data_IF_023263444880
#
_entry.id   IF_023263444880
#
_cell.length_a   1.000
_cell.length_b   1.000
_cell.length_c   1.000
_cell.angle_alpha   90.00
_cell.angle_beta   90.00
_cell.angle_gamma   90.00
#
_symmetry.space_group_name_H-M   'P 1'
#
loop_
_entity.id
_entity.type
_entity.pdbx_description
1 polymer ?
#
# COMPACT_ATOMS: atom_id res chain seq x y z
N UNK A 1 1.53 -6.94 0.68
CA UNK A 1 0.32 -5.98 1.12
C UNK A 1 0.59 -5.07 2.19
N UNK A 2 0.45 -3.94 1.43
CA UNK A 2 0.83 -3.00 2.85
C UNK A 2 -0.22 -2.49 3.94
N UNK A 3 0.07 -2.55 4.94
CA UNK A 3 -0.10 -2.65 5.89
C UNK A 3 0.02 -1.77 7.84
N UNK A 4 -0.41 -1.15 7.98
CA UNK A 4 0.31 -0.89 8.99
C UNK A 4 -0.22 -1.21 10.72
N UNK A 5 0.56 -2.33 11.17
CA UNK A 5 -0.24 -2.58 12.41
C UNK A 5 -0.27 -1.74 13.47
N UNK A 6 0.38 -0.70 13.27
CA UNK A 6 -0.01 0.14 14.41
C UNK A 6 0.82 1.96 13.77
N UNK A 7 -0.83 2.68 13.59
CA UNK A 7 -0.36 3.62 13.93
C UNK A 7 -0.49 4.39 15.02
N UNK A 8 -0.26 5.26 15.76
CA UNK A 8 -0.09 6.13 17.17
C UNK A 8 -1.73 6.22 17.32
N UNK A 9 -2.56 6.09 16.18
CA UNK A 9 -4.42 6.41 16.43
C UNK A 9 -4.64 5.46 16.54
N UNK A 10 -4.28 4.10 16.25
CA UNK A 10 -5.49 2.52 15.67
C UNK A 10 -5.64 1.96 17.08
N UNK A 11 -4.73 2.61 18.42
CA UNK A 11 -5.22 1.92 19.37
C UNK A 11 -4.18 0.45 19.49
N UNK A 12 -4.82 -0.76 20.02
CA UNK A 12 -4.74 -1.71 20.51
C UNK A 12 -4.16 -2.92 18.88
N UNK A 13 -3.65 -3.40 18.64
CA UNK A 13 -3.23 -3.94 17.51
C UNK A 13 -4.27 -5.20 17.40
N UNK A 14 -4.60 -5.13 18.19
CA UNK A 14 -5.89 -6.70 18.30
C UNK A 14 -6.91 -5.64 17.41
N UNK A 15 -7.69 -4.59 17.47
CA UNK A 15 -8.54 -4.27 16.75
C UNK A 15 -7.83 -4.18 15.20
N UNK A 16 -6.58 -3.88 14.96
CA UNK A 16 -6.71 -3.77 13.10
C UNK A 16 -6.98 -5.65 13.40
N UNK A 17 -6.20 -6.17 13.88
CA UNK A 17 -5.68 -7.57 12.86
C UNK A 17 -7.80 -8.03 12.64
N UNK A 18 -8.61 -7.79 14.01
CA UNK A 18 -9.97 -8.58 13.78
C UNK A 18 -10.25 -7.60 12.59
N UNK A 19 -10.40 -6.35 12.37
CA UNK A 19 -10.78 -6.10 11.16
C UNK A 19 -9.56 -6.70 10.00
N UNK A 20 -8.74 -6.78 9.79
CA UNK A 20 -8.25 -7.37 8.77
C UNK A 20 -8.65 -9.00 8.38
N UNK A 21 -8.98 -10.16 9.69
CA UNK A 21 -9.06 -11.25 9.70
C UNK A 21 -10.79 -11.49 9.21
N UNK A 22 -11.80 -10.06 9.67
CA UNK A 22 -12.89 -10.01 9.23
C UNK A 22 -13.49 -9.56 7.83
N UNK A 23 -12.39 -9.10 7.43
CA UNK A 23 -12.06 -9.23 5.65
C UNK A 23 -11.11 -10.02 4.69
N UNK A 24 -11.05 -11.63 5.44
CA UNK A 24 -10.52 -12.32 4.62
C UNK A 24 -8.75 -11.95 4.41
N UNK A 25 -8.02 -11.39 5.08
CA UNK A 25 -6.79 -10.70 4.83
C UNK A 25 -5.92 -11.58 5.76
N UNK A 26 -5.40 -12.86 5.07
CA UNK A 26 -4.57 -13.70 6.21
C UNK A 26 -2.86 -13.51 6.22
N UNK A 27 -2.60 -12.45 5.17
CA UNK A 27 -0.70 -12.52 5.46
C UNK A 27 -0.91 -10.91 5.01
N UNK A 28 -0.21 -9.96 5.92
CA UNK A 28 0.18 -8.62 5.60
C UNK A 28 1.88 -8.75 6.11
N UNK A 29 2.06 -7.59 5.14
CA UNK A 29 3.53 -6.67 5.54
C UNK A 29 3.55 -5.90 5.80
N UNK A 30 3.94 -5.64 7.50
CA UNK A 30 3.92 -4.36 7.38
C UNK A 30 4.95 -3.53 7.50
N UNK A 31 5.28 -2.45 7.03
CA UNK A 31 5.97 -1.53 6.23
C UNK A 31 6.77 -0.72 7.18
N UNK A 32 7.23 -0.67 8.42
CA UNK A 32 8.17 0.42 9.11
C UNK A 32 6.96 0.45 10.19
N UNK A 33 6.38 -0.64 11.03
CA UNK A 33 6.16 -0.24 12.16
C UNK A 33 6.74 0.97 13.25
N UNK A 34 5.87 1.82 13.74
CA UNK A 34 6.28 2.60 14.93
C UNK A 34 6.49 2.25 15.77
N UNK A 35 6.38 1.27 16.43
CA UNK A 35 6.90 0.44 17.75
C UNK A 35 7.72 -0.55 17.32
N UNK A 36 8.49 -0.32 16.63
CA UNK A 36 9.82 -0.92 16.10
C UNK A 36 10.13 -2.42 15.87
N UNK A 37 11.26 -3.01 15.34
CA UNK A 37 11.22 -4.44 14.85
C UNK A 37 11.11 -5.07 15.69
N UNK A 38 11.58 -5.36 17.05
CA UNK A 38 11.38 -6.48 17.94
C UNK A 38 9.87 -6.27 18.58
N UNK A 39 9.40 -5.45 18.38
CA UNK A 39 7.92 -5.27 18.39
C UNK A 39 6.62 -6.37 17.60
N UNK A 40 7.26 -5.86 16.48
CA UNK A 40 6.40 -6.70 15.37
C UNK A 40 6.78 -8.00 15.25
N UNK A 41 7.74 -8.64 15.24
CA UNK A 41 8.69 -9.60 15.37
C UNK A 41 7.90 -10.72 16.62
N UNK A 42 7.92 -9.85 17.72
CA UNK A 42 6.71 -10.41 18.68
C UNK A 42 5.65 -11.13 18.68
N UNK A 43 4.62 -9.78 17.93
CA UNK A 43 3.38 -10.06 17.17
C UNK A 43 3.45 -11.40 16.05
N UNK A 44 4.66 -11.09 14.90
CA UNK A 44 4.50 -12.16 14.34
C UNK A 44 4.96 -13.48 14.86
N UNK A 45 5.41 -13.83 15.67
CA UNK A 45 5.91 -15.04 16.78
C UNK A 45 4.72 -15.25 17.07
N UNK A 46 3.80 -14.42 17.77
CA UNK A 46 2.28 -14.98 18.67
C UNK A 46 1.61 -15.13 17.30
N UNK A 47 1.11 -14.69 15.93
CA UNK A 47 0.55 -14.72 15.41
C UNK A 47 0.61 -16.08 14.70
N UNK A 48 2.37 -16.61 14.32
CA UNK A 48 2.32 -17.80 13.91
C UNK A 48 2.07 -19.02 14.54
N UNK A 49 2.12 -18.69 16.58
CA UNK A 49 1.75 -19.69 17.19
C UNK A 49 0.24 -19.61 17.71
N UNK A 50 -0.50 -18.94 16.39
CA UNK A 50 -1.98 -18.53 16.77
C UNK A 50 -2.54 -18.23 18.42
N UNK A 51 -1.32 -17.72 19.08
CA UNK A 51 -2.06 -16.96 20.25
C UNK A 51 -2.42 -15.92 20.27
N UNK A 52 -2.68 -15.17 18.97
CA UNK A 52 -3.22 -14.06 18.75
C UNK A 52 -4.09 -13.57 17.82
N UNK A 53 -5.87 -13.57 17.66
CA UNK A 53 -6.13 -13.44 16.05
C UNK A 53 -5.68 -12.88 15.37
N UNK A 54 -4.67 -13.17 14.43
CA UNK A 54 -4.04 -12.09 13.36
C UNK A 54 -3.33 -12.86 12.37
N UNK A 55 -3.48 -12.17 10.96
CA UNK A 55 -2.65 -12.30 9.98
C UNK A 55 -1.32 -12.69 10.28
N UNK A 56 -0.92 -13.68 9.22
CA UNK A 56 0.51 -13.80 8.95
C UNK A 56 1.23 -12.73 8.98
N UNK A 57 2.41 -12.58 9.63
CA UNK A 57 3.24 -10.55 9.75
C UNK A 57 4.24 -10.89 9.11
N UNK A 58 4.74 -10.08 8.06
CA UNK A 58 6.25 -9.88 7.91
C UNK A 58 6.64 -8.77 8.05
N UNK A 59 7.89 -8.93 9.23
CA UNK A 59 8.54 -7.71 9.79
C UNK A 59 9.09 -7.00 8.23
N UNK A 60 8.82 -5.68 8.63
CA UNK A 60 9.70 -4.94 7.42
C UNK A 60 9.95 -3.63 8.59
N UNK A 61 11.53 -3.49 8.41
CA UNK A 61 12.11 -2.37 9.25
C UNK A 61 12.15 -0.96 8.27
N UNK A 62 11.82 0.34 8.93
CA UNK A 62 12.13 1.55 7.94
C UNK A 62 13.50 1.85 8.38
N UNK A 63 13.94 1.97 6.90
CA UNK A 63 15.51 2.09 6.78
C UNK A 63 16.00 3.67 8.15
N UNK A 64 17.14 3.05 8.53
CA UNK A 64 17.55 3.75 9.46
C UNK A 64 16.74 3.96 11.21
N UNK A 65 15.94 3.42 10.84
CA UNK A 65 14.97 3.02 12.26
C UNK A 65 15.93 2.50 13.36
N UNK A 66 16.11 3.14 14.58
CA UNK A 66 16.69 2.77 15.72
C UNK A 66 18.41 2.89 15.43
N UNK A 67 18.77 3.74 14.54
CA UNK A 67 19.98 4.41 14.40
C UNK A 67 19.92 6.00 15.07
N UNK A 68 20.89 6.19 16.21
CA UNK A 68 21.09 7.13 17.11
C UNK A 68 21.40 8.75 16.09
N UNK A 69 21.87 8.38 15.28
CA UNK A 69 22.71 9.66 14.48
C UNK A 69 22.36 9.31 13.20
N UNK A 70 21.48 8.74 12.53
CA UNK A 70 20.77 8.16 11.34
C UNK A 70 21.67 7.47 10.64
N UNK A 71 21.89 7.35 9.37
CA UNK A 71 23.03 6.84 8.26
C UNK A 71 23.25 7.59 7.63
N UNK A 72 24.78 7.91 7.56
CA UNK A 72 25.33 8.69 6.71
C UNK A 72 26.32 8.52 6.10
N UNK A 73 26.57 7.40 5.78
CA UNK A 73 27.63 6.74 4.67
C UNK A 73 27.48 5.22 4.30
N UNK A 74 27.88 4.88 2.92
CA UNK A 74 27.20 4.01 2.43
C UNK A 74 27.85 2.67 3.34
N UNK A 75 28.92 2.72 4.26
CA UNK A 75 29.42 1.44 4.97
C UNK A 75 28.29 1.24 6.33
N UNK A 76 28.21 2.77 6.99
CA UNK A 76 26.95 2.17 7.83
C UNK A 76 25.54 1.93 7.32
N UNK A 77 25.29 2.19 6.08
CA UNK A 77 24.18 1.44 5.79
C UNK A 77 24.17 0.30 5.57
N UNK A 78 24.88 -0.18 5.01
CA UNK A 78 25.53 -1.45 4.70
C UNK A 78 25.32 -2.29 6.01
N UNK A 79 26.13 -2.25 7.33
CA UNK A 79 26.19 -2.09 8.51
C UNK A 79 24.96 -2.86 8.88
N UNK A 80 23.93 -1.76 9.08
CA UNK A 80 22.71 -1.53 9.26
C UNK A 80 21.69 -2.56 8.81
N UNK A 81 22.11 -2.53 7.92
CA UNK A 81 21.00 -3.79 6.79
C UNK A 81 21.13 -5.15 7.32
N UNK A 82 22.91 -5.81 7.44
CA UNK A 82 23.19 -6.60 8.07
C UNK A 82 22.36 -6.76 9.66
N UNK A 83 22.89 -5.70 10.38
CA UNK A 83 22.56 -6.02 11.85
C UNK A 83 20.72 -6.38 11.67
N UNK A 84 19.73 -5.59 11.21
CA UNK A 84 18.42 -6.15 11.01
C UNK A 84 17.98 -7.52 10.09
N UNK A 85 18.71 -7.68 9.45
CA UNK A 85 18.69 -8.84 8.66
C UNK A 85 19.12 -10.06 9.92
N UNK A 86 20.04 -9.82 10.67
CA UNK A 86 20.32 -10.75 11.48
C UNK A 86 19.12 -10.71 12.85
N UNK A 87 19.22 -10.04 13.07
CA UNK A 87 17.34 -9.74 14.17
C UNK A 87 15.80 -10.34 13.44
N UNK A 88 16.21 -10.72 12.08
CA UNK A 88 15.34 -11.67 11.68
C UNK A 88 13.79 -10.80 11.06
N UNK A 89 14.76 -9.56 10.42
CA UNK A 89 13.82 -8.52 9.37
C UNK A 89 13.63 -9.56 8.03
N UNK A 90 12.19 -9.72 7.84
CA UNK A 90 11.94 -10.08 6.58
C UNK A 90 11.97 -9.28 5.40
N UNK A 91 12.10 -7.94 5.41
CA UNK A 91 12.90 -6.99 4.60
C UNK A 91 13.02 -5.54 4.78
N UNK A 92 13.40 -4.25 4.13
CA UNK A 92 13.48 -3.00 4.62
C UNK A 92 12.28 -2.08 3.76
N UNK A 93 11.70 -1.08 4.47
CA UNK A 93 10.89 -0.19 4.24
C UNK A 93 11.95 0.88 3.83
N UNK A 94 11.90 1.74 2.63
CA UNK A 94 12.73 3.03 2.13
C UNK A 94 12.05 4.10 2.21
N UNK A 95 12.04 5.45 2.49
CA UNK A 95 11.47 6.82 1.83
C UNK A 95 12.15 7.21 1.03
N UNK A 96 13.26 6.97 1.55
CA UNK A 96 14.41 7.66 0.38
C UNK A 96 15.76 8.10 1.03
N UNK A 97 16.95 8.56 0.82
CA UNK A 97 18.12 8.46 1.34
C UNK A 97 19.14 8.99 -0.51
N UNK A 98 20.24 9.64 0.42
CA UNK A 98 21.52 9.86 -0.43
C UNK A 98 22.27 8.77 -1.29
N UNK A 99 22.05 9.82 -2.93
CA UNK A 99 21.82 8.09 -3.81
C UNK A 99 23.03 6.85 -3.32
N UNK A 100 23.83 7.34 -3.04
CA UNK A 100 25.02 6.38 -2.73
C UNK A 100 24.79 5.38 -1.54
N UNK A 101 24.20 5.98 -0.35
CA UNK A 101 24.06 5.36 1.01
C UNK A 101 22.77 4.09 0.32
N UNK A 102 21.69 4.93 -0.49
CA UNK A 102 20.50 4.41 -0.66
C UNK A 102 21.21 3.07 -1.83
N UNK A 103 21.65 3.18 -2.71
CA UNK A 103 22.28 2.28 -3.68
C UNK A 103 23.01 0.91 -3.07
N UNK A 104 24.07 1.58 -1.74
CA UNK A 104 24.57 0.73 -1.06
C UNK A 104 23.62 -0.30 0.10
N UNK A 105 22.49 0.43 0.38
CA UNK A 105 21.39 -0.42 1.14
C UNK A 105 20.72 -1.44 0.47
N UNK A 106 20.27 -1.29 -0.90
CA UNK A 106 19.37 -1.94 -1.84
C UNK A 106 20.16 -3.21 -2.50
N UNK A 107 21.48 -2.63 -2.62
CA UNK A 107 22.64 -3.87 -3.07
C UNK A 107 22.90 -5.14 -1.93
N UNK A 108 23.03 -4.74 -0.67
CA UNK A 108 23.62 -5.22 0.23
C UNK A 108 22.22 -5.91 0.82
N UNK A 109 21.02 -5.68 0.62
CA UNK A 109 19.66 -6.07 1.19
C UNK A 109 19.43 -7.06 -0.16
N UNK A 110 19.60 -6.67 -1.41
CA UNK A 110 19.52 -7.85 -2.40
C UNK A 110 20.60 -9.30 -1.94
N UNK A 111 22.17 -8.95 -1.68
CA UNK A 111 23.07 -9.76 -1.65
C UNK A 111 22.28 -10.44 -0.25
N UNK A 112 21.88 -10.26 0.67
CA UNK A 112 20.88 -10.93 1.82
C UNK A 112 19.78 -11.96 1.08
N UNK A 113 19.11 -11.41 0.70
CA UNK A 113 17.80 -12.72 -0.11
C UNK A 113 16.56 -11.36 0.35
N UNK A 114 16.74 -9.88 1.18
CA UNK A 114 15.81 -9.55 1.66
C UNK A 114 14.93 -8.84 0.71
N UNK A 115 13.47 -8.63 0.89
CA UNK A 115 12.40 -7.95 0.03
C UNK A 115 12.67 -6.25 0.44
N UNK A 116 12.50 -5.51 -0.10
CA UNK A 116 12.11 -4.24 -0.02
C UNK A 116 11.30 -3.45 -0.87
N UNK A 117 11.10 -2.53 0.19
CA UNK A 117 9.71 -1.58 0.11
C UNK A 117 9.99 -0.31 -0.10
N UNK A 118 9.42 0.70 -0.92
CA UNK A 118 9.98 2.13 -1.01
C UNK A 118 8.55 2.88 -0.83
N UNK A 119 8.14 3.98 -0.51
CA UNK A 119 7.64 4.87 -0.42
C UNK A 119 8.86 6.04 -0.66
N UNK A 120 8.56 6.40 -2.40
CA UNK A 120 9.52 7.34 -2.84
C UNK A 120 9.02 8.94 -2.27
N UNK A 121 9.81 9.08 -1.27
CA UNK A 121 9.49 10.72 -0.76
C UNK A 121 10.17 11.68 -2.36
N UNK A 122 8.95 12.71 -2.32
CA UNK A 122 8.60 13.77 -3.26
C UNK A 122 10.20 14.40 -3.45
N UNK A 123 10.68 15.03 -2.06
CA UNK A 123 11.91 15.22 -2.43
C UNK A 123 13.37 14.47 -2.91
N UNK A 124 13.34 12.98 -2.53
CA UNK A 124 14.17 12.50 -2.96
C UNK A 124 14.27 12.30 -4.28
N UNK A 125 13.26 11.98 -5.24
CA UNK A 125 12.74 11.24 -6.48
C UNK A 125 13.67 12.38 -7.32
N UNK A 126 13.84 13.41 -7.48
CA UNK A 126 15.05 14.00 -8.53
C UNK A 126 16.19 13.73 -8.33
N UNK A 127 16.91 12.89 -7.30
CA UNK A 127 17.78 12.03 -7.19
C UNK A 127 18.23 11.11 -7.98
N UNK A 128 16.77 10.10 -6.97
CA UNK A 128 17.02 8.90 -7.68
C UNK A 128 15.24 8.10 -7.58
N UNK A 129 14.97 8.44 -8.62
CA UNK A 129 13.49 7.96 -9.36
C UNK A 129 13.34 6.21 -9.46
N UNK A 130 12.39 5.92 -9.32
CA UNK A 130 11.57 4.81 -9.34
C UNK A 130 12.60 3.58 -10.36
N UNK A 131 13.29 3.95 -11.36
CA UNK A 131 13.80 3.40 -12.36
C UNK A 131 15.52 3.20 -11.70
N UNK A 132 15.74 3.89 -11.19
CA UNK A 132 17.17 4.18 -10.44
C UNK A 132 16.91 3.08 -9.47
N UNK A 133 15.57 3.27 -8.34
CA UNK A 133 15.58 1.99 -7.24
C UNK A 133 15.76 1.17 -7.83
N UNK A 134 15.00 0.48 -9.07
CA UNK A 134 14.46 -1.20 -9.17
C UNK A 134 16.04 -1.34 -10.22
N UNK A 135 16.56 -0.71 -10.80
CA UNK A 135 17.72 -1.10 -11.10
C UNK A 135 18.94 -1.33 -10.19
N UNK A 136 19.04 -1.15 -8.75
CA UNK A 136 19.76 -1.12 -7.88
C UNK A 136 19.00 -1.94 -6.60
N UNK A 137 17.73 -2.81 -7.43
CA UNK A 137 17.46 -4.40 -6.55
C UNK A 137 15.91 -3.90 -5.51
N UNK A 138 15.56 -2.66 -5.25
CA UNK A 138 14.36 -2.28 -4.77
C UNK A 138 13.30 -3.16 -5.56
N UNK A 139 12.69 -3.80 -4.80
CA UNK A 139 11.50 -5.32 -5.28
C UNK A 139 10.37 -4.75 -5.43
N UNK A 140 9.64 -3.45 -4.44
CA UNK A 140 8.23 -2.93 -4.97
C UNK A 140 8.35 -1.87 -4.61
N UNK A 141 7.89 -0.53 -5.19
CA UNK A 141 7.05 0.89 -5.08
C UNK A 141 5.70 0.49 -4.09
N UNK A 142 6.22 1.80 -3.58
CA UNK A 142 4.72 2.21 -2.98
C UNK A 142 4.03 2.97 -3.40
N UNK A 143 2.63 3.07 -3.34
CA UNK A 143 1.62 4.37 -4.24
C UNK A 143 2.15 4.58 -5.79
N UNK A 144 2.88 6.34 -6.14
CA UNK A 144 3.42 6.04 -7.20
C UNK A 144 4.19 7.41 -7.36
N UNK A 145 4.66 8.11 -6.65
CA UNK A 145 5.93 9.04 -6.43
C UNK A 145 7.21 8.04 -6.86
N UNK A 146 7.64 9.14 -7.95
CA UNK A 146 9.30 8.80 -8.66
C UNK A 146 8.48 7.94 -10.03
N UNK A 147 7.56 7.56 -10.14
CA UNK A 147 6.60 7.21 -11.52
C UNK A 147 6.70 8.49 -12.64
N UNK A 148 5.60 9.20 -12.84
CA UNK A 148 5.81 10.50 -13.05
C UNK A 148 7.05 11.13 -13.28
N UNK A 149 7.85 11.50 -12.20
CA UNK A 149 9.48 11.62 -12.59
C UNK A 149 10.60 10.74 -13.59
N UNK A 150 10.49 9.54 -13.31
CA UNK A 150 10.92 8.91 -14.03
C UNK A 150 10.38 9.46 -16.13
N UNK A 151 9.33 9.53 -15.86
CA UNK A 151 8.77 10.04 -17.46
C UNK A 151 8.77 11.45 -17.67
N UNK A 152 9.37 12.35 -16.60
CA UNK A 152 9.50 13.73 -17.49
C UNK A 152 10.54 13.64 -18.74
N UNK A 153 10.60 14.51 -19.39
CA UNK A 153 11.16 14.50 -21.22
C UNK A 153 11.94 15.75 -20.94
N UNK A 154 11.52 16.49 -20.36
CA UNK A 154 12.33 18.16 -20.81
C UNK A 154 13.54 18.47 -19.21
N UNK A 155 13.16 17.45 -17.91
CA UNK A 155 13.27 17.62 -16.91
C UNK A 155 13.85 16.86 -16.22
N UNK A 156 14.22 17.08 -14.93
CA UNK A 156 14.64 15.91 -13.72
C UNK A 156 14.32 16.49 -12.57
N UNK A 157 13.25 17.77 -12.32
CA UNK A 157 12.93 17.81 -10.62
C UNK A 157 11.35 18.32 -11.18
N UNK A 158 10.51 18.24 -10.17
CA UNK A 158 8.91 18.51 -10.17
C UNK A 158 8.86 20.31 -10.44
N UNK A 159 7.84 20.73 -10.91
CA UNK A 159 7.42 22.04 -11.44
C UNK A 159 6.56 22.28 -9.82
N UNK A 160 7.52 22.55 -8.79
CA UNK A 160 6.82 22.82 -7.63
C UNK A 160 6.76 24.68 -7.39
N UNK A 161 5.69 24.75 -6.78
CA UNK A 161 5.92 26.72 -6.65
C UNK A 161 7.10 26.94 -5.76
N UNK A 162 7.59 28.41 -5.85
CA UNK A 162 8.88 28.67 -5.16
C UNK A 162 8.24 28.85 -3.38
N UNK A 163 7.19 28.77 -3.25
CA UNK A 163 6.79 28.73 -1.76
C UNK A 163 6.44 27.16 -1.47
N UNK A 164 7.13 26.40 -2.05
CA UNK A 164 6.59 25.09 -2.03
C UNK A 164 7.01 24.75 -0.39
N UNK A 165 6.29 24.39 0.98
CA UNK A 165 6.98 23.62 1.76
C UNK A 165 6.05 22.06 1.75
N UNK A 166 7.44 20.96 1.85
CA UNK A 166 7.01 19.52 1.70
C UNK A 166 6.79 19.51 3.11
N UNK A 167 6.87 20.13 3.97
CA UNK A 167 6.57 19.61 5.97
C UNK A 167 5.33 20.52 5.86
N UNK A 168 4.43 21.15 5.29
CA UNK A 168 2.84 21.59 4.86
C UNK A 168 2.46 20.43 3.93
N UNK A 169 1.98 19.73 4.83
CA UNK A 169 0.55 18.29 4.42
C UNK A 169 0.05 18.86 3.23
N UNK A 170 -0.92 19.75 3.64
CA UNK A 170 -1.98 20.68 2.44
C UNK A 170 -1.49 20.58 1.14
N UNK A 171 0.01 21.54 0.98
CA UNK A 171 1.04 21.97 0.45
C UNK A 171 1.50 21.17 -0.48
N UNK A 172 1.96 20.17 0.24
CA UNK A 172 2.08 18.79 -0.13
C UNK A 172 1.42 18.29 -1.23
N UNK A 173 0.09 17.02 -0.86
CA UNK A 173 -0.57 16.84 -1.95
C UNK A 173 -1.48 18.09 -2.62
N UNK A 174 -1.49 19.45 -2.42
CA UNK A 174 -2.25 20.03 -3.67
C UNK A 174 -0.89 19.46 -4.62
N UNK A 175 0.22 19.90 -4.71
CA UNK A 175 1.19 19.78 -5.57
C UNK A 175 1.24 18.53 -5.77
N UNK A 176 0.98 17.00 -5.13
CA UNK A 176 1.30 15.91 -5.74
C UNK A 176 0.11 15.64 -6.67
N UNK A 177 -1.30 16.26 -6.54
CA UNK A 177 -2.08 16.19 -7.46
C UNK A 177 -1.85 16.50 -8.77
N UNK A 178 -0.88 17.15 -9.14
CA UNK A 178 -0.16 18.01 -10.55
C UNK A 178 0.80 16.84 -10.66
N UNK A 179 1.40 15.70 -10.31
CA UNK A 179 2.63 14.96 -10.61
C UNK A 179 2.10 14.28 -11.92
N UNK A 180 0.95 13.72 -12.08
CA UNK A 180 1.31 12.97 -13.26
C UNK A 180 0.70 13.95 -15.14
N UNK A 181 0.25 15.09 -14.28
CA UNK A 181 0.30 15.95 -15.87
C UNK A 181 1.51 16.46 -16.00
N UNK A 182 3.17 16.14 -15.48
CA UNK A 182 3.69 16.51 -15.43
C UNK A 182 4.55 15.64 -16.49
N UNK A 183 4.00 14.52 -16.44
CA UNK A 183 4.74 13.15 -16.64
C UNK A 183 4.35 12.77 -18.32
N UNK A 184 5.52 12.61 -19.22
CA UNK A 184 5.09 11.84 -20.85
C UNK A 184 4.06 11.42 -20.70
N UNK A 185 3.55 11.65 -22.02
CA UNK A 185 2.20 11.37 -22.47
C UNK A 185 1.52 10.34 -22.47
N UNK A 186 0.01 9.34 -21.63
CA UNK A 186 0.02 8.16 -22.39
C UNK A 186 0.37 7.45 -23.47
N UNK A 187 1.03 6.86 -23.62
CA UNK A 187 1.63 5.63 -24.79
C UNK A 187 2.37 6.37 -25.81
N UNK A 188 3.37 7.74 -25.39
CA UNK A 188 4.44 7.97 -25.78
C UNK A 188 5.75 7.15 -25.68
N UNK A 189 6.38 7.79 -26.49
CA UNK A 189 7.73 6.53 -26.57
C UNK A 189 8.70 6.70 -24.90
N UNK A 190 9.11 7.84 -23.94
CA UNK A 190 9.16 7.88 -22.61
C UNK A 190 8.70 6.96 -21.83
N UNK A 191 7.09 6.99 -22.02
CA UNK A 191 5.87 6.36 -20.99
C UNK A 191 5.66 4.81 -21.60
N UNK A 192 6.24 4.11 -22.38
CA UNK A 192 6.27 2.79 -23.34
C UNK A 192 7.90 2.48 -22.01
N UNK A 193 9.06 3.11 -22.74
CA UNK A 193 10.56 2.61 -22.25
C UNK A 193 10.37 2.65 -20.85
N UNK A 194 9.91 3.22 -19.65
CA UNK A 194 9.89 3.55 -18.45
C UNK A 194 8.88 2.32 -17.87
N UNK A 195 7.96 1.91 -18.65
CA UNK A 195 6.64 0.83 -18.65
C UNK A 195 7.68 -0.44 -18.85
N UNK A 196 8.75 -0.36 -20.24
CA UNK A 196 8.75 -1.53 -20.76
C UNK A 196 10.03 -2.24 -19.73
N UNK A 197 11.13 -0.80 -19.23
CA UNK A 197 12.18 -1.51 -18.24
C UNK A 197 11.80 -2.07 -16.53
N UNK A 198 10.83 -1.07 -16.65
CA UNK A 198 9.89 -1.86 -15.14
C UNK A 198 9.68 -3.79 -14.87
N UNK A 199 9.09 -3.31 -16.20
CA UNK A 199 8.53 -4.72 -16.68
C UNK A 199 9.77 -5.92 -16.67
N UNK A 200 10.87 -5.28 -17.63
CA UNK A 200 12.19 -6.19 -17.66
C UNK A 200 12.80 -6.50 -16.22
N UNK A 201 12.79 -5.45 -15.44
CA UNK A 201 13.06 -5.55 -14.27
C UNK A 201 12.61 -6.99 -13.14
N UNK A 202 11.43 -7.15 -13.36
CA UNK A 202 10.35 -7.83 -12.44
C UNK A 202 10.15 -6.92 -11.16
N UNK A 203 10.02 -5.78 -12.03
CA UNK A 203 9.79 -4.63 -10.60
C UNK A 203 7.83 -4.73 -10.21
N UNK A 204 7.64 -4.59 -9.29
CA UNK A 204 6.36 -4.31 -8.09
C UNK A 204 5.88 -3.53 -7.99
N UNK A 205 4.59 -2.98 -8.33
CA UNK A 205 4.08 -1.93 -7.90
C UNK A 205 3.11 -1.88 -6.76
N UNK A 206 2.91 -1.84 -5.75
CA UNK A 206 1.94 -2.15 -4.38
C UNK A 206 1.00 -0.72 -4.55
N UNK A 207 0.08 -0.70 -5.26
CA UNK A 207 -0.62 0.52 -6.08
C UNK A 207 -1.10 1.74 -5.02
N UNK A 208 -1.73 1.10 -4.00
CA UNK A 208 -2.27 1.64 -2.52
C UNK A 208 -3.09 3.00 -2.87
N UNK A 209 -4.21 2.80 -4.01
CA UNK A 209 -5.09 3.70 -4.41
C UNK A 209 -6.13 4.43 -3.44
N UNK A 210 -6.33 3.63 -2.56
CA UNK A 210 -7.80 4.54 -1.26
C UNK A 210 -7.42 5.01 -0.70
N UNK A 211 -6.20 5.12 -0.39
CA UNK A 211 -5.39 6.18 0.67
C UNK A 211 -5.89 7.89 0.32
N UNK A 212 -5.73 7.90 -1.15
CA UNK A 212 -5.45 8.64 -1.84
C UNK A 212 -7.05 9.17 -2.73
N UNK A 213 -7.93 8.38 -2.28
CA UNK A 213 -9.50 8.28 -3.29
C UNK A 213 -10.28 9.33 -2.35
N UNK A 214 -9.91 9.59 -0.94
CA UNK A 214 -10.29 10.71 -0.37
C UNK A 214 -10.33 12.16 -1.09
N UNK A 215 -9.08 12.27 -1.70
CA UNK A 215 -8.55 13.75 -2.54
C UNK A 215 -9.46 13.69 -3.59
N UNK A 216 -10.26 12.82 -3.85
CA UNK A 216 -11.46 13.01 -5.27
C UNK A 216 -12.36 13.19 -5.05
N UNK A 217 -13.43 13.27 -3.66
CA UNK A 217 -14.47 13.68 -3.22
C UNK A 217 -14.29 13.33 -1.71
N UNK A 218 -13.74 14.30 -0.75
CA UNK A 218 -13.68 14.85 0.40
C UNK A 218 -15.12 14.37 1.29
N UNK A 219 -16.31 14.96 0.75
CA UNK A 219 -17.15 14.61 1.61
C UNK A 219 -17.73 13.31 1.44
N UNK A 220 -18.06 12.81 0.56
CA UNK A 220 -17.92 11.36 0.23
C UNK A 220 -17.32 10.15 0.96
N UNK A 221 -15.61 10.18 0.38
CA UNK A 221 -14.80 9.82 1.59
C UNK A 221 -15.00 9.60 3.06
N UNK A 222 -15.64 10.51 3.33
CA UNK A 222 -15.90 10.71 4.81
C UNK A 222 -16.60 10.45 5.51
N UNK A 223 -18.05 9.92 4.51
CA UNK A 223 -19.34 9.93 4.83
C UNK A 223 -19.65 8.03 4.93
N UNK A 224 -18.36 7.31 4.65
CA UNK A 224 -18.61 5.92 4.60
C UNK A 224 -19.14 5.53 5.66
N UNK A 225 -20.30 4.46 4.94
CA UNK A 225 -21.15 4.05 6.26
C UNK A 225 -20.64 3.35 7.75
N UNK A 226 -19.26 2.63 7.54
CA UNK A 226 -19.01 2.08 8.16
C UNK A 226 -17.92 2.72 9.32
N UNK A 227 -17.33 4.00 9.13
CA UNK A 227 -16.79 4.59 10.00
C UNK A 227 -17.61 4.48 11.08
N UNK A 228 -19.13 5.12 11.55
CA UNK A 228 -20.05 4.63 12.39
C UNK A 228 -19.76 3.77 13.47
N UNK A 229 -20.05 2.68 12.67
CA UNK A 229 -19.86 1.26 13.35
C UNK A 229 -18.29 0.81 13.94
N UNK A 230 -17.68 0.91 13.13
CA UNK A 230 -16.02 0.13 13.30
C UNK A 230 -15.27 1.27 13.21
N UNK A 231 -15.56 2.57 13.53
CA UNK A 231 -13.93 3.12 14.05
C UNK A 231 -13.84 3.99 14.80
N UNK A 232 -12.64 3.67 15.76
CA UNK A 232 -12.52 3.69 17.10
C UNK A 232 -12.61 5.03 16.92
N UNK A 233 -13.01 5.97 18.22
CA UNK A 233 -13.22 7.06 18.19
C UNK A 233 -11.91 7.75 18.49
N UNK A 234 -10.65 7.58 19.00
CA UNK A 234 -9.41 8.06 18.68
C UNK A 234 -8.68 8.03 16.97
N UNK A 235 -9.40 6.97 16.58
CA UNK A 235 -8.85 7.01 14.95
C UNK A 235 -9.58 7.80 14.37
N UNK A 236 -11.07 7.71 14.46
CA UNK A 236 -12.06 9.22 14.19
C UNK A 236 -11.85 10.65 14.81
N UNK A 237 -11.42 10.85 15.47
CA UNK A 237 -10.58 11.66 16.14
C UNK A 237 -9.24 12.62 15.04
N UNK A 238 -8.56 11.29 14.89
CA UNK A 238 -7.17 11.48 14.08
C UNK A 238 -7.74 12.07 12.11
N UNK A 239 -9.12 11.40 12.04
CA UNK A 239 -9.68 11.81 10.97
C UNK A 239 -10.27 12.98 11.07
N UNK A 240 -10.67 13.74 11.93
CA UNK A 240 -11.68 15.03 11.55
C UNK A 240 -10.47 16.56 11.36
N UNK A 241 -11.15 17.15 10.31
CA UNK A 241 -10.19 18.20 9.81
C UNK A 241 -9.71 18.61 11.18
N UNK A 242 -8.06 19.07 10.26
CA UNK A 242 -7.02 20.05 11.24
C UNK A 242 -5.86 19.87 10.63
N UNK A 243 -5.60 21.23 10.37
CA UNK A 243 -4.29 21.90 9.84
C UNK A 243 -3.15 20.88 10.40
N UNK A 244 -3.11 20.08 11.19
CA UNK A 244 -2.05 19.77 12.62
C UNK A 244 -1.95 18.25 12.00
N UNK A 245 -2.98 17.39 11.22
CA UNK A 245 -3.08 15.84 10.88
C UNK A 245 -3.15 15.44 10.08
N UNK A 246 -1.83 14.99 9.76
CA UNK A 246 -1.77 14.29 8.39
C UNK A 246 -2.67 13.44 7.40
N UNK A 247 -3.49 13.67 8.85
CA UNK A 247 -4.73 12.57 7.76
C UNK A 247 -6.06 13.47 7.67
N UNK A 248 -5.73 14.67 7.65
CA UNK A 248 -6.83 15.92 7.49
C UNK A 248 -6.72 17.12 6.42
N UNK A 249 -5.11 17.19 6.28
CA UNK A 249 -4.80 18.20 5.30
C UNK A 249 -5.07 18.66 4.43
N UNK A 250 -6.53 18.30 4.04
CA UNK A 250 -7.09 18.47 2.55
C UNK A 250 -8.58 19.35 3.24
N UNK A 251 -8.86 19.37 4.20
CA UNK A 251 -10.07 20.12 4.08
C UNK A 251 -10.57 21.08 4.18
N UNK A 252 -9.93 22.03 3.24
CA UNK A 252 -10.31 23.57 2.80
C UNK A 252 -10.01 23.24 1.57
N UNK A 253 -9.78 21.89 0.62
CA UNK A 253 -9.94 22.11 -0.79
C UNK A 253 -11.81 21.79 -1.05
N UNK A 254 -11.63 22.87 -2.18
CA UNK A 254 -13.11 22.59 -2.99
C UNK A 254 -13.05 21.75 -4.21
N UNK A 255 -14.01 21.71 -4.99
CA UNK A 255 -14.47 21.46 -6.06
C UNK A 255 -12.77 21.62 -7.32
N UNK A 256 -11.97 22.43 -7.47
CA UNK A 256 -11.31 22.11 -8.37
C UNK A 256 -10.19 21.90 -7.87
N UNK A 257 -9.33 21.55 -6.80
CA UNK A 257 -8.63 20.46 -6.14
C UNK A 257 -9.42 18.91 -6.55
N UNK A 258 -10.45 19.03 -6.13
CA UNK A 258 -11.11 17.55 -6.33
C UNK A 258 -10.75 17.14 -7.47
N UNK A 259 -11.23 17.73 -9.26
CA UNK A 259 -11.11 17.99 -10.38
C UNK A 259 -9.99 17.92 -10.57
N UNK A 260 -8.57 18.58 -10.34
CA UNK A 260 -7.14 18.08 -10.46
C UNK A 260 -7.20 17.07 -10.05
N UNK A 261 -7.28 16.30 -8.49
CA UNK A 261 -6.86 14.82 -8.25
C UNK A 261 -7.62 13.92 -8.77
N UNK A 262 -8.72 14.02 -9.51
CA UNK A 262 -10.00 13.06 -10.72
C UNK A 262 -8.82 12.62 -11.56
N UNK A 263 -8.38 13.96 -12.37
CA UNK A 263 -7.67 13.78 -13.15
C UNK A 263 -6.27 13.28 -13.02
N UNK A 264 -5.60 13.68 -12.14
CA UNK A 264 -4.58 13.13 -11.89
C UNK A 264 -4.50 11.46 -11.66
N UNK A 265 -5.81 11.05 -10.87
CA UNK A 265 -6.29 9.18 -11.10
C UNK A 265 -6.55 8.73 -12.28
N UNK A 266 -7.15 9.65 -13.42
CA UNK A 266 -6.97 9.10 -14.23
C UNK A 266 -5.53 8.68 -15.51
N UNK A 267 -4.92 9.25 -14.82
CA UNK A 267 -3.35 9.12 -15.22
C UNK A 267 -2.75 7.99 -15.16
N UNK A 268 -2.85 7.99 -13.26
CA UNK A 268 -2.37 7.06 -12.77
C UNK A 268 -2.90 5.72 -12.66
N UNK A 269 -4.36 5.49 -13.05
CA UNK A 269 -5.11 4.21 -12.93
C UNK A 269 -4.66 3.71 -14.53
N UNK A 270 -4.33 4.92 -15.75
CA UNK A 270 -4.01 4.08 -17.25
C UNK A 270 -2.82 3.70 -17.14
N UNK A 271 -1.91 4.05 -16.28
CA UNK A 271 -0.49 3.63 -16.10
C UNK A 271 -0.40 2.24 -15.49
N UNK A 272 -1.30 1.80 -14.53
CA UNK A 272 -1.06 0.81 -13.76
C UNK A 272 -1.93 -0.39 -14.69
N UNK A 273 -3.41 -0.09 -14.92
CA UNK A 273 -3.80 -0.39 -16.16
C UNK A 273 -3.19 -1.41 -17.07
N UNK A 274 -2.13 -0.45 -17.93
CA UNK A 274 -1.21 -1.05 -18.94
C UNK A 274 0.47 -1.64 -18.61
N UNK A 275 0.50 -0.72 -17.84
CA UNK A 275 1.36 -1.84 -16.80
C UNK A 275 1.25 -3.59 -16.58
N UNK A 276 -0.04 -3.88 -15.99
CA UNK A 276 -0.59 -5.20 -15.54
C UNK A 276 -0.46 -5.67 -16.99
N UNK A 277 -1.62 -5.00 -18.07
CA UNK A 277 -1.97 -5.46 -19.08
C UNK A 277 -0.42 -6.34 -20.08
N UNK A 278 0.92 -5.59 -19.73
CA UNK A 278 1.86 -5.68 -20.25
C UNK A 278 2.88 -7.09 -19.52
N UNK A 279 2.40 -7.38 -18.63
CA UNK A 279 2.72 -8.79 -17.57
C UNK A 279 3.40 -7.93 -16.89
N UNK A 280 3.42 -6.77 -16.27
CA UNK A 280 4.07 -6.51 -15.07
C UNK A 280 3.29 -6.51 -13.81
N UNK A 281 3.74 -6.96 -12.61
CA UNK A 281 3.20 -7.32 -11.45
C UNK A 281 2.94 -6.34 -10.60
N UNK A 282 1.43 -6.07 -10.15
CA UNK A 282 0.75 -5.10 -9.29
C UNK A 282 -0.47 -5.83 -8.28
N UNK A 283 0.18 -5.69 -7.08
CA UNK A 283 0.17 -5.96 -5.68
C UNK A 283 -1.59 -4.81 -5.39
N UNK A 284 -2.21 -5.52 -4.29
CA UNK A 284 -3.11 -4.40 -3.78
C UNK A 284 -2.91 -4.22 -2.41
N UNK A 285 -2.47 -2.74 -1.58
CA UNK A 285 -2.20 -2.69 -0.72
C UNK A 285 -3.20 -1.71 0.11
N UNK A 286 -3.43 -1.58 0.76
CA UNK A 286 -4.58 -0.52 1.43
C UNK A 286 -3.72 0.62 2.05
N UNK A 287 -2.42 0.34 2.80
CA UNK A 287 -2.51 1.60 3.17
C UNK A 287 -3.21 2.12 4.44
N UNK A 288 -3.97 1.39 4.85
CA UNK A 288 -4.70 2.09 5.85
C UNK A 288 -4.65 2.29 7.15
N UNK A 289 -5.69 3.46 7.93
CA UNK A 289 -5.08 4.13 9.40
C UNK A 289 -5.33 5.48 9.35
N UNK A 290 -5.53 6.10 8.03
CA UNK A 290 -5.09 7.75 7.90
C UNK A 290 -6.21 7.91 6.86
N UNK A 291 -6.17 9.03 6.26
CA UNK A 291 -7.32 9.93 5.53
C UNK A 291 -8.67 8.98 5.41
N UNK A 292 -9.65 8.71 6.22
CA UNK A 292 -10.76 8.14 6.30
C UNK A 292 -10.64 6.13 5.62
N UNK A 293 -9.34 6.02 5.67
CA UNK A 293 -9.25 4.31 5.11
C UNK A 293 -9.02 3.66 6.58
N UNK A 294 -10.14 2.96 6.75
CA UNK A 294 -10.30 2.04 7.28
C UNK A 294 -9.78 0.89 7.24
N UNK A 295 -9.10 -0.09 8.13
CA UNK A 295 -8.57 -1.28 8.05
C UNK A 295 -9.35 -2.54 7.73
N UNK A 296 -9.23 -3.10 6.73
CA UNK A 296 -10.05 -4.26 6.26
C UNK A 296 -10.84 -3.42 5.11
N UNK A 297 -11.79 -2.84 5.64
CA UNK A 297 -12.78 -2.02 4.41
C UNK A 297 -11.94 -1.40 3.31
N UNK A 298 -10.63 -0.11 3.42
CA UNK A 298 -10.20 -0.17 2.79
C UNK A 298 -9.46 -1.03 1.72
N UNK A 299 -8.71 -1.98 2.25
CA UNK A 299 -8.76 -3.34 1.39
C UNK A 299 -9.97 -3.51 0.60
N UNK A 300 -11.08 -3.60 0.64
CA UNK A 300 -11.50 -3.87 -0.08
C UNK A 300 -12.20 -2.82 -0.99
N UNK A 301 -12.21 -1.28 -0.74
CA UNK A 301 -11.86 -0.31 -1.74
C UNK A 301 -10.72 -0.68 -2.40
N UNK A 302 -9.64 -0.98 -1.90
CA UNK A 302 -8.49 -1.05 -3.13
C UNK A 302 -8.85 -2.25 -4.27
N UNK A 303 -9.64 -2.83 -3.89
CA UNK A 303 -9.95 -4.37 -5.14
C UNK A 303 -11.16 -3.63 -5.83
N UNK A 304 -12.16 -2.56 -5.31
CA UNK A 304 -12.81 -1.86 -6.21
C UNK A 304 -12.27 -0.72 -6.71
N UNK A 305 -10.72 0.21 -6.60
CA UNK A 305 -9.81 0.77 -7.46
C UNK A 305 -9.45 0.37 -8.46
N UNK A 306 -9.08 -1.17 -8.21
CA UNK A 306 -8.20 -1.67 -9.25
C UNK A 306 -9.30 -2.15 -10.22
N UNK A 307 -10.32 -2.60 -10.18
CA UNK A 307 -11.59 -2.57 -10.86
C UNK A 307 -12.20 -1.73 -11.39
N UNK A 308 -12.20 0.00 -11.06
CA UNK A 308 -12.19 1.17 -11.49
C UNK A 308 -11.51 1.48 -12.66
N UNK A 309 -10.01 0.83 -12.20
CA UNK A 309 -8.73 1.31 -13.13
C UNK A 309 -8.57 0.47 -14.39
N UNK A 310 -9.72 -1.04 -14.93
CA UNK A 310 -10.15 -1.96 -16.13
C UNK A 310 -9.45 -2.81 -15.52
N UNK A 311 -8.77 -3.65 -14.55
CA UNK A 311 -9.06 -5.08 -14.42
C UNK A 311 -9.86 -5.41 -14.15
N UNK A 312 -9.88 -6.73 -15.21
CA UNK A 312 -10.70 -7.97 -14.94
C UNK A 312 -10.90 -8.38 -13.33
N UNK A 313 -12.11 -9.03 -13.17
CA UNK A 313 -12.38 -9.24 -11.85
C UNK A 313 -11.65 -10.41 -11.24
N UNK A 314 -11.13 -11.35 -11.87
CA UNK A 314 -10.44 -12.46 -11.85
C UNK A 314 -8.78 -11.84 -11.55
N UNK A 315 -8.11 -11.03 -12.34
CA UNK A 315 -6.85 -10.18 -12.48
C UNK A 315 -6.80 -9.22 -10.90
N UNK A 316 -7.73 -8.82 -9.90
CA UNK A 316 -8.22 -8.24 -8.77
C UNK A 316 -7.64 -8.94 -7.65
N UNK A 317 -8.28 -10.05 -7.88
CA UNK A 317 -8.16 -11.40 -7.30
C UNK A 317 -6.56 -11.86 -7.58
N UNK A 318 -5.93 -12.32 -8.24
CA UNK A 318 -4.75 -12.42 -8.72
C UNK A 318 -3.79 -11.66 -8.05
N UNK A 319 -4.38 -10.07 -8.46
CA UNK A 319 -3.38 -9.01 -7.65
C UNK A 319 -3.35 -9.15 -6.00
N UNK A 320 -4.71 -9.37 -5.24
CA UNK A 320 -4.69 -9.56 -4.01
C UNK A 320 -3.99 -10.94 -3.21
N UNK A 321 -3.45 -12.07 -4.16
CA UNK A 321 -3.61 -13.00 -4.26
C UNK A 321 -1.82 -13.58 -4.84
N UNK A 322 -2.11 -14.41 -5.41
CA UNK A 322 -0.66 -14.56 -6.75
C UNK A 322 0.63 -13.75 -6.17
N UNK A 323 0.12 -12.74 -6.95
CA UNK A 323 1.11 -11.48 -7.11
C UNK A 323 1.65 -10.78 -5.92
N UNK A 324 0.61 -10.96 -4.93
CA UNK A 324 1.27 -10.24 -3.34
C UNK A 324 2.15 -11.36 -3.28
N UNK A 325 1.93 -12.84 -3.35
CA UNK A 325 2.43 -13.72 -3.02
C UNK A 325 4.01 -13.59 -3.25
N UNK A 326 4.27 -13.56 -4.59
CA UNK A 326 5.10 -13.12 -5.56
C UNK A 326 6.05 -11.84 -5.09
N UNK A 327 5.63 -10.77 -4.49
CA UNK A 327 5.95 -9.45 -4.57
C UNK A 327 7.08 -9.87 -3.17
N UNK A 328 6.43 -10.54 -2.13
CA UNK A 328 6.98 -10.93 -0.69
C UNK A 328 7.36 -12.59 -0.63
N UNK A 329 7.74 -13.09 -1.80
CA UNK A 329 8.78 -14.42 -1.91
C UNK A 329 8.05 -15.37 -1.41
N UNK A 330 6.93 -15.35 -1.20
CA UNK A 330 5.90 -16.93 -0.54
C UNK A 330 5.40 -17.47 -1.30
N UNK A 331 5.14 -17.55 -2.73
CA UNK A 331 4.05 -17.96 -3.82
C UNK A 331 4.50 -19.29 -3.84
N UNK A 332 5.58 -20.08 -3.41
CA UNK A 332 5.64 -21.11 -3.50
C UNK A 332 5.01 -21.72 -2.29
N UNK A 333 4.41 -21.06 -1.35
CA UNK A 333 3.25 -21.69 0.13
C UNK A 333 2.27 -20.79 0.44
N UNK A 334 1.99 -19.28 -0.34
CA UNK A 334 0.57 -19.07 -0.45
C UNK A 334 0.03 -18.47 -1.73
N UNK A 335 -0.95 -17.90 -1.67
CA UNK A 335 -1.50 -17.16 -2.62
C UNK A 335 -2.25 -17.76 -4.24
N UNK A 336 -2.14 -19.25 -3.96
CA UNK A 336 -2.88 -20.05 -4.36
C UNK A 336 -3.38 -21.26 -3.79
N UNK A 337 -4.56 -22.07 -4.18
CA UNK A 337 -4.76 -23.20 -3.48
C UNK A 337 -4.26 -24.55 -4.18
N UNK A 338 -3.31 -24.84 -3.66
CA UNK A 338 -2.76 -26.19 -4.01
C UNK A 338 -2.11 -27.18 -3.23
N UNK A 339 -1.82 -28.28 -3.65
CA UNK A 339 -1.34 -29.33 -2.36
C UNK A 339 0.13 -28.75 -2.04
N UNK A 340 0.31 -29.10 -1.25
CA UNK A 340 1.65 -28.27 -0.26
C UNK A 340 1.47 -27.16 0.23
N UNK A 341 0.46 -26.12 -0.02
CA UNK A 341 0.89 -24.68 0.16
C UNK A 341 -0.08 -24.73 1.43
N UNK A 342 -0.01 -23.57 2.28
CA UNK A 342 -0.48 -23.19 3.26
C UNK A 342 -2.06 -23.11 2.93
N UNK A 343 -2.93 -23.90 3.84
CA UNK A 343 -4.29 -23.56 4.17
C UNK A 343 -4.72 -22.06 4.54
N UNK A 344 -4.41 -20.83 3.11
CA UNK A 344 -4.56 -19.66 3.75
C UNK A 344 -6.19 -19.79 2.61
N UNK A 345 -7.09 -18.88 3.13
CA UNK A 345 -8.45 -19.33 2.13
C UNK A 345 -9.42 -18.53 2.90
N UNK A 346 -10.46 -18.25 2.56
CA UNK A 346 -11.77 -17.69 2.60
C UNK A 346 -12.83 -18.48 2.17
N UNK A 347 -14.02 -18.26 2.90
CA UNK A 347 -15.10 -19.74 2.52
C UNK A 347 -16.38 -17.94 2.69
N UNK A 348 -16.96 -17.95 1.61
CA UNK A 348 -18.36 -16.96 1.33
C UNK A 348 -19.52 -18.01 0.62
N UNK A 349 -20.83 -17.22 0.88
CA UNK A 349 -21.79 -17.71 0.25
C UNK A 349 -22.04 -17.07 -0.85
N UNK A 350 -21.01 -16.42 -1.36
CA UNK A 350 -21.39 -15.26 -2.49
C UNK A 350 -20.37 -15.73 -3.96
N UNK A 351 -20.52 -15.51 -4.97
CA UNK A 351 -19.04 -15.36 -6.18
C UNK A 351 -18.63 -13.85 -6.24
N UNK A 352 -17.35 -13.75 -5.35
CA UNK A 352 -16.63 -12.09 -5.20
C UNK A 352 -15.87 -11.28 -7.01
N UNK A 353 -16.51 -12.56 -7.72
CA UNK A 353 -16.12 -12.17 -9.53
C UNK A 353 -17.26 -11.73 -10.04
N UNK A 354 -18.93 -11.55 -9.25
CA UNK A 354 -19.27 -10.89 -9.60
C UNK A 354 -19.93 -9.62 -9.03
N UNK A 355 -19.70 -9.69 -8.07
CA UNK A 355 -19.54 -8.37 -6.98
C UNK A 355 -18.34 -8.09 -6.08
N UNK A 356 -17.41 -7.27 -6.10
CA UNK A 356 -15.78 -7.26 -4.85
C UNK A 356 -16.65 -7.08 -3.98
N UNK A 357 -18.01 -5.75 -3.46
CA UNK A 357 -18.32 -5.90 -2.19
C UNK A 357 -18.66 -7.04 -1.37
N UNK A 358 -19.09 -8.61 -2.26
CA UNK A 358 -19.49 -9.75 -1.19
C UNK A 358 -18.10 -9.48 -0.24
N UNK A 359 -16.63 -9.06 -0.38
CA UNK A 359 -15.77 -9.53 0.37
C UNK A 359 -16.06 -8.65 1.54
N UNK A 360 -16.31 -7.77 1.54
CA UNK A 360 -16.65 -6.73 2.95
C UNK A 360 -17.10 -7.76 3.87
N UNK A 361 -16.57 -7.76 5.66
CA UNK A 361 -17.03 -8.63 6.23
C UNK A 361 -18.34 -8.19 6.46
N UNK A 362 -18.63 -7.03 6.54
CA UNK A 362 -20.51 -6.60 6.83
C UNK A 362 -21.41 -7.19 5.14
N UNK A 363 -20.77 -7.35 4.31
CA UNK A 363 -21.57 -7.90 3.11
C UNK A 363 -21.74 -6.53 2.60
N UNK A 364 -22.63 -6.84 1.34
CA UNK A 364 -23.16 -5.79 0.33
C UNK A 364 -24.41 -5.39 0.63
N UNK A 365 -24.83 -4.06 0.20
CA UNK A 365 -26.33 -3.62 1.07
C UNK A 365 -27.02 -4.24 -0.45
N UNK A 366 -27.97 -4.68 0.26
CA UNK A 366 -29.34 -4.95 -0.87
C UNK A 366 -30.57 -4.97 -0.71
N UNK A 367 -31.51 -4.94 -1.59
CA UNK A 367 -33.07 -4.68 -0.69
C UNK A 367 -33.61 -6.29 -1.28
N UNK A 368 -34.02 -6.87 -0.21
CA UNK A 368 -35.30 -8.16 -0.18
C UNK A 368 -36.42 -8.04 -1.25
N UNK A 369 -37.20 -9.00 -1.11
CA UNK A 369 -38.31 -9.12 -1.71
C UNK A 369 -39.54 -8.44 -1.13
N UNK A 370 -39.29 -7.65 -0.07
CA UNK A 370 -40.18 -6.95 0.60
C UNK A 370 -39.49 -5.60 0.88
N UNK A 371 -38.48 -5.09 0.18
CA UNK A 371 -38.20 -4.07 0.19
C UNK A 371 -37.58 -3.19 1.50
N UNK A 372 -37.31 -4.85 2.26
CA UNK A 372 -36.19 -4.37 3.36
C UNK A 372 -34.55 -4.49 2.73
N UNK A 373 -33.95 -3.45 4.22
CA UNK A 373 -32.66 -3.55 3.25
C UNK A 373 -31.87 -4.68 4.11
N UNK A 374 -30.61 -5.71 3.36
CA UNK A 374 -30.26 -6.87 3.90
C UNK A 374 -28.99 -6.61 3.69
N UNK A 375 -27.84 -7.60 4.45
CA UNK A 375 -26.75 -7.58 4.54
C UNK A 375 -26.59 -9.12 3.35
N UNK A 376 -25.88 -8.99 1.90
CA UNK A 376 -25.42 -10.17 1.62
C UNK A 376 -24.22 -10.48 0.97
N UNK A 377 -24.12 -11.63 1.45
CA UNK A 377 -22.23 -11.60 1.57
C UNK A 377 -21.60 -11.84 2.70
N UNK A 378 -20.73 -11.40 2.61
CA UNK A 378 -19.52 -11.38 3.30
C UNK A 378 -18.52 -12.32 3.44
N UNK A 379 -17.43 -12.11 4.22
CA UNK A 379 -16.42 -13.32 4.66
C UNK A 379 -16.93 -13.79 5.95
N UNK A 380 -17.62 -15.34 5.59
CA UNK A 380 -18.41 -16.40 6.63
C UNK A 380 -16.98 -16.63 7.05
N UNK A 381 -15.90 -17.15 6.98
CA UNK A 381 -14.90 -17.81 7.44
C UNK A 381 -13.43 -17.33 6.88
N UNK A 382 -12.52 -17.20 7.78
CA UNK A 382 -11.01 -16.88 7.71
C UNK A 382 -10.31 -18.15 7.92
N UNK A 383 -9.35 -18.84 6.79
CA UNK A 383 -8.79 -19.80 7.62
C UNK A 383 -7.51 -19.65 6.95
N UNK A 384 -6.34 -19.60 8.01
CA UNK A 384 -4.83 -19.19 8.20
C UNK A 384 -4.02 -20.12 8.53
N UNK A 385 -3.50 -20.78 8.18
CA UNK A 385 -2.52 -21.83 8.20
C UNK A 385 -3.27 -23.02 8.62
N UNK A 386 -4.46 -23.68 8.22
CA UNK A 386 -5.48 -24.45 8.50
C UNK A 386 -6.55 -24.02 9.56
N UNK A 387 -6.38 -23.12 10.09
CA UNK A 387 -6.98 -22.50 11.69
C UNK A 387 -8.79 -22.00 10.88
N UNK A 388 -9.56 -22.13 11.41
CA UNK A 388 -10.90 -21.42 10.97
C UNK A 388 -10.82 -19.94 11.83
N UNK A 389 -11.19 -19.07 11.32
CA UNK A 389 -11.11 -17.65 12.43
C UNK A 389 -13.19 -17.26 11.78
#
# INVERSE_FOLDING_TARGET
MHGHISSQNSGKAEYVYKLWMAHGITTIRDPSCGQGLDWVLDQKVKSQKNTITAPRILAYTGFGQGSKNGINSPKEAIDWVRQNADRGADGIKFFGAPPDIFKAALKENKKLGLRSACHHAQMDVARMNVLETARNGLTTMEHWYGLPEAMFEDKTIQNFPLEFNYMNEGNRFEEAGKLWKQAAKPYSKKWNDVMNELISLDFTIDVTFVPYSIFRDVQRGSSLPWHKDYTRPQLLKFFLPSRESHAAAYYDWGSEMETVWKENYKLWMTFINEYKNRGGRVTAGSDSGYMYNLYGFGYIQELELLREAGFHPLEVIQSATLNAAEAIGMDERIGTIEVGKYADMILMDRNPLKNLKYLYGTGDVKLDKRNNVVRVGGVNYTIKDGIIY
#
